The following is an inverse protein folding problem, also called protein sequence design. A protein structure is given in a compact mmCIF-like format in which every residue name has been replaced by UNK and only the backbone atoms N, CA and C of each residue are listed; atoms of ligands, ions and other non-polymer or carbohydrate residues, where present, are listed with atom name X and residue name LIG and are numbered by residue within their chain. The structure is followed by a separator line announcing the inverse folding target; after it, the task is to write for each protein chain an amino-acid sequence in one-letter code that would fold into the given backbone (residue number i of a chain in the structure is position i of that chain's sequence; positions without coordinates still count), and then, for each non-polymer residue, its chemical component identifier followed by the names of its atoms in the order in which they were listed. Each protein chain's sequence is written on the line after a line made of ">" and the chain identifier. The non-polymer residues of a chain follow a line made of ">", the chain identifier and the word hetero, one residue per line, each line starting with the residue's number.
data_IF_080849885525
#
_entry.id   IF_080849885525
#
_cell.length_a   1.000
_cell.length_b   1.000
_cell.length_c   1.000
_cell.angle_alpha   90.00
_cell.angle_beta   90.00
_cell.angle_gamma   90.00
#
_symmetry.space_group_name_H-M   'P 1'
#
loop_
_entity.id
_entity.type
_entity.pdbx_description
1 polymer ?
#
# COMPACT_ATOMS: atom_id res chain seq x y z
N UNK A 1 11.82 5.11 14.69
CA UNK A 1 11.44 4.69 12.65
C UNK A 1 11.90 6.31 12.69
N UNK A 2 12.57 6.80 11.44
CA UNK A 2 12.70 8.09 10.91
C UNK A 2 11.95 8.09 9.67
N UNK A 3 11.36 8.81 9.46
CA UNK A 3 10.61 9.18 8.64
C UNK A 3 11.17 10.40 7.80
N UNK A 4 11.98 9.82 6.22
CA UNK A 4 12.38 11.02 5.15
C UNK A 4 11.54 11.76 4.72
N UNK A 5 10.87 12.77 4.59
CA UNK A 5 9.74 13.66 4.01
C UNK A 5 10.88 14.46 2.56
N UNK A 6 10.03 14.08 1.44
CA UNK A 6 10.63 14.62 0.30
C UNK A 6 9.31 15.65 -0.05
N UNK A 7 9.89 16.76 -0.41
CA UNK A 7 8.87 17.85 -0.80
C UNK A 7 8.97 18.21 -2.56
N UNK A 8 7.87 18.31 -3.19
CA UNK A 8 7.28 18.45 -4.49
C UNK A 8 8.64 18.73 -5.46
N UNK A 9 9.60 19.62 -4.47
CA UNK A 9 10.76 19.94 -5.97
C UNK A 9 11.82 18.97 -6.12
N UNK A 10 11.49 18.16 -5.05
CA UNK A 10 12.81 16.63 -4.99
C UNK A 10 11.81 15.42 -5.17
N UNK A 11 10.54 15.55 -5.92
CA UNK A 11 10.14 14.06 -6.10
C UNK A 11 10.75 13.31 -7.28
N UNK A 12 11.35 13.90 -8.20
CA UNK A 12 12.39 13.21 -9.03
C UNK A 12 13.53 12.05 -8.35
N UNK A 13 14.29 13.33 -7.29
CA UNK A 13 15.30 12.60 -6.89
C UNK A 13 14.92 11.30 -5.99
N UNK A 14 13.74 11.50 -5.54
CA UNK A 14 13.10 10.33 -4.85
C UNK A 14 12.46 9.25 -5.51
N UNK A 15 12.13 9.56 -6.93
CA UNK A 15 12.06 8.21 -7.80
C UNK A 15 13.13 7.24 -8.61
N UNK A 16 14.47 8.23 -7.91
CA UNK A 16 15.77 7.77 -8.36
C UNK A 16 15.99 6.74 -7.11
N UNK A 17 15.02 7.12 -6.05
CA UNK A 17 15.61 6.11 -4.71
C UNK A 17 14.79 4.96 -5.10
N UNK A 18 13.69 4.44 -5.68
CA UNK A 18 13.28 2.72 -5.98
C UNK A 18 13.47 2.58 -6.35
N UNK A 19 14.19 1.36 -6.27
CA UNK A 19 15.04 0.62 -6.52
C UNK A 19 14.38 -0.74 -6.14
N UNK A 20 14.26 -2.42 -6.93
CA UNK A 20 13.52 -3.60 -6.88
C UNK A 20 14.49 -4.52 -5.75
N UNK A 21 15.42 -3.91 -5.03
CA UNK A 21 16.21 -4.57 -4.07
C UNK A 21 15.76 -3.49 -3.18
N UNK A 22 15.32 -2.43 -3.10
CA UNK A 22 14.99 -1.59 -1.88
C UNK A 22 13.68 -1.83 -1.43
N UNK A 23 12.78 -2.54 -2.50
CA UNK A 23 11.35 -2.82 -2.30
C UNK A 23 11.26 -4.33 -1.46
N UNK A 24 12.28 -5.11 -2.37
CA UNK A 24 12.47 -6.16 -1.71
C UNK A 24 13.02 -6.07 -0.24
N UNK A 25 13.78 -5.53 0.21
CA UNK A 25 14.66 -5.96 1.79
C UNK A 25 13.52 -5.28 2.41
N UNK A 26 12.02 -4.30 2.39
CA UNK A 26 11.50 -3.89 3.41
C UNK A 26 9.69 -4.18 3.17
N UNK A 27 10.11 -5.64 1.88
CA UNK A 27 8.69 -5.88 2.20
C UNK A 27 8.50 -6.84 3.19
N UNK A 28 6.96 -7.11 3.62
CA UNK A 28 6.74 -7.71 4.96
C UNK A 28 6.19 -9.35 4.27
N UNK A 29 6.66 -10.39 4.59
CA UNK A 29 6.12 -11.89 4.65
C UNK A 29 5.07 -11.85 5.20
N UNK A 30 3.88 -12.10 4.70
CA UNK A 30 2.64 -11.75 4.92
C UNK A 30 1.65 -13.51 3.91
N UNK A 31 1.27 -13.99 4.93
CA UNK A 31 0.61 -15.11 4.15
C UNK A 31 -1.30 -14.95 3.78
N UNK A 32 -1.51 -14.90 2.80
CA UNK A 32 -2.86 -14.49 2.83
C UNK A 32 -3.91 -15.51 3.13
N UNK A 33 -4.24 -15.08 5.09
CA UNK A 33 -5.12 -15.81 5.47
C UNK A 33 -6.86 -15.59 5.00
N UNK A 34 -7.67 -16.46 4.78
CA UNK A 34 -9.43 -16.32 4.56
C UNK A 34 -10.14 -16.21 5.68
N UNK A 35 -9.23 -15.68 6.97
CA UNK A 35 -10.16 -16.10 7.99
C UNK A 35 -10.43 -14.15 7.93
N UNK A 36 -12.03 -13.94 7.48
CA UNK A 36 -12.46 -12.48 8.56
C UNK A 36 -12.59 -12.34 9.36
N UNK A 37 -12.59 -13.57 10.36
CA UNK A 37 -13.34 -13.15 11.47
C UNK A 37 -11.40 -12.30 12.36
N UNK A 38 -10.35 -12.83 12.29
CA UNK A 38 -9.12 -12.44 12.81
C UNK A 38 -9.31 -10.96 12.06
N UNK A 39 -9.55 -10.22 10.41
CA UNK A 39 -9.65 -8.82 10.39
C UNK A 39 -10.48 -8.15 10.82
N UNK A 40 -11.82 -8.53 11.60
CA UNK A 40 -12.43 -8.16 12.00
C UNK A 40 -12.83 -7.62 13.64
N UNK A 41 -12.01 -8.44 14.22
CA UNK A 41 -11.41 -8.09 15.24
C UNK A 41 -10.56 -7.30 15.26
N UNK A 42 -8.67 -7.42 14.44
CA UNK A 42 -8.24 -6.15 13.95
C UNK A 42 -8.34 -4.74 13.50
N UNK A 43 -9.41 -5.27 12.69
CA UNK A 43 -10.06 -3.70 12.37
C UNK A 43 -11.47 -3.06 13.61
N UNK A 44 -11.90 -3.65 14.34
CA UNK A 44 -12.59 -3.33 15.31
C UNK A 44 -12.49 -1.73 15.50
N UNK A 45 -11.12 -1.51 15.99
CA UNK A 45 -11.16 0.09 16.83
C UNK A 45 -10.39 0.97 15.36
N UNK A 46 -10.68 0.45 14.33
CA UNK A 46 -9.88 1.13 13.03
C UNK A 46 -10.90 2.07 12.89
N UNK A 47 -10.68 3.73 12.99
CA UNK A 47 -11.29 5.05 12.40
C UNK A 47 -11.93 4.52 11.02
N UNK A 48 -11.13 4.02 10.05
CA UNK A 48 -11.49 3.82 8.66
C UNK A 48 -12.66 2.26 8.51
N UNK A 49 -12.71 1.94 9.12
CA UNK A 49 -13.16 0.02 9.22
C UNK A 49 -14.63 -0.11 8.68
N UNK A 50 -14.66 0.90 9.44
CA UNK A 50 -16.81 0.99 8.05
C UNK A 50 -16.60 1.07 6.93
N UNK A 51 -16.01 1.98 6.71
CA UNK A 51 -15.81 2.56 5.56
C UNK A 51 -14.88 1.20 4.59
N UNK A 52 -13.79 0.73 4.67
CA UNK A 52 -13.12 -0.25 4.31
C UNK A 52 -14.19 -1.51 4.08
N UNK A 53 -14.94 -2.09 4.99
CA UNK A 53 -15.92 -2.81 4.80
C UNK A 53 -17.05 -2.36 3.98
N UNK A 54 -17.20 -1.10 3.89
CA UNK A 54 -18.31 -0.77 2.62
C UNK A 54 -17.55 -0.88 1.23
N UNK A 55 -16.76 -0.46 1.13
CA UNK A 55 -15.84 -0.84 -0.22
C UNK A 55 -15.93 -2.47 -0.46
N UNK A 56 -15.88 -3.05 0.43
CA UNK A 56 -15.55 -4.85 -0.06
C UNK A 56 -17.42 -5.76 0.23
N UNK A 57 -18.40 -5.10 0.95
CA UNK A 57 -19.62 -5.02 0.70
C UNK A 57 -20.48 -4.63 -0.72
N UNK A 58 -20.03 -4.13 -1.38
CA UNK A 58 -20.67 -4.02 -2.51
C UNK A 58 -19.89 -4.62 -3.72
N UNK A 59 -18.78 -5.17 -3.34
CA UNK A 59 -18.47 -6.06 -4.16
C UNK A 59 -18.87 -7.63 -3.70
N UNK A 60 -19.13 -8.10 -2.65
CA UNK A 60 -19.48 -9.51 -2.17
C UNK A 60 -20.94 -10.00 -2.74
N UNK A 61 -21.46 -8.71 -3.54
CA UNK A 61 -22.47 -9.07 -4.06
C UNK A 61 -22.40 -9.90 -5.51
N UNK A 62 -21.64 -10.62 -5.49
CA UNK A 62 -21.25 -11.42 -6.56
C UNK A 62 -21.53 -13.07 -6.28
N UNK A 63 -23.22 -13.33 -5.57
CA UNK A 63 -23.32 -14.39 -5.19
C UNK A 63 -23.31 -15.50 -6.55
N UNK A 64 -22.94 -16.35 -6.63
CA UNK A 64 -23.66 -17.81 -7.61
C UNK A 64 -25.25 -17.98 -7.76
N UNK A 65 -25.75 -18.85 -8.46
CA UNK A 65 -27.32 -19.19 -8.55
C UNK A 65 -27.89 -19.80 -7.01
N UNK A 66 -26.71 -20.08 -6.58
CA UNK A 66 -27.31 -20.83 -5.42
C UNK A 66 -26.98 -19.77 -3.95
N UNK A 67 -26.83 -18.33 -4.36
CA UNK A 67 -26.38 -17.46 -3.09
C UNK A 67 -25.24 -17.84 -2.39
N UNK A 68 -24.31 -18.62 -2.69
CA UNK A 68 -22.68 -18.66 -1.97
C UNK A 68 -22.14 -17.70 -3.18
N UNK A 69 -21.23 -17.00 -1.86
CA UNK A 69 -20.17 -16.31 -2.41
C UNK A 69 -19.06 -17.12 -3.61
N UNK A 70 -19.43 -16.82 -4.20
CA UNK A 70 -18.20 -17.43 -5.56
C UNK A 70 -16.72 -17.20 -5.16
N UNK A 71 -16.47 -17.94 -5.89
CA UNK A 71 -14.72 -18.20 -5.75
C UNK A 71 -13.67 -16.33 -5.65
N UNK A 72 -14.30 -15.42 -6.13
CA UNK A 72 -14.17 -14.20 -6.44
C UNK A 72 -14.15 -13.88 -5.20
N UNK A 73 -15.31 -13.69 -4.52
CA UNK A 73 -15.91 -13.17 -3.12
C UNK A 73 -14.41 -13.69 -2.27
N UNK A 74 -14.58 -14.68 -1.90
CA UNK A 74 -13.39 -15.54 -1.29
C UNK A 74 -11.65 -15.13 -1.43
N UNK A 75 -11.59 -15.15 -2.86
CA UNK A 75 -10.43 -14.70 -2.91
C UNK A 75 -9.89 -12.86 -3.12
N UNK A 76 -11.44 -12.10 -2.71
CA UNK A 76 -11.20 -10.94 -2.01
C UNK A 76 -10.95 -10.44 -0.81
N UNK A 77 -11.42 -11.58 0.18
CA UNK A 77 -10.75 -11.78 1.59
C UNK A 77 -9.98 -11.58 1.73
N UNK A 78 -8.78 -12.85 1.23
CA UNK A 78 -7.26 -12.78 1.18
C UNK A 78 -6.55 -11.44 1.00
N UNK A 79 -7.51 -10.15 0.45
CA UNK A 79 -6.75 -9.13 0.29
C UNK A 79 -6.75 -8.18 1.84
N UNK A 80 -8.00 -8.80 2.70
CA UNK A 80 -7.77 -8.07 3.81
C UNK A 80 -6.72 -7.90 4.78
N UNK A 81 -6.34 -9.05 4.85
CA UNK A 81 -5.02 -9.15 6.01
C UNK A 81 -3.76 -8.33 5.23
N UNK A 82 -4.00 -7.70 4.24
CA UNK A 82 -2.85 -6.55 3.63
C UNK A 82 -3.15 -5.00 4.17
N UNK A 83 -4.43 -5.19 4.16
CA UNK A 83 -5.36 -3.76 4.32
C UNK A 83 -4.57 -2.96 5.66
N UNK A 84 -4.76 -3.95 7.03
CA UNK A 84 -4.81 -2.86 8.12
C UNK A 84 -3.21 -2.55 8.39
N UNK A 85 -1.95 -3.33 7.96
CA UNK A 85 -0.45 -3.48 8.31
C UNK A 85 -0.32 -2.28 7.20
N UNK A 86 -0.70 -2.27 5.65
CA UNK A 86 -0.82 -0.92 4.63
C UNK A 86 -0.71 0.42 5.06
N UNK A 87 -2.73 0.73 6.19
CA UNK A 87 -2.60 1.67 7.16
C UNK A 87 -1.26 2.02 7.95
N UNK A 88 -1.24 1.44 9.15
CA UNK A 88 -0.74 1.50 10.38
C UNK A 88 0.69 1.64 9.95
N UNK A 89 1.05 0.54 8.93
CA UNK A 89 2.74 0.48 8.77
C UNK A 89 3.10 0.63 7.64
N UNK A 90 2.93 1.39 6.67
CA UNK A 90 3.07 1.84 5.00
C UNK A 90 4.65 1.92 4.83
N UNK A 91 4.92 1.62 3.79
CA UNK A 91 6.27 1.48 3.44
C UNK A 91 6.53 2.75 2.77
N UNK A 92 5.42 3.29 2.00
CA UNK A 92 5.74 4.76 1.47
C UNK A 92 4.29 5.75 2.01
N UNK A 93 4.36 6.75 1.88
CA UNK A 93 3.39 7.81 1.87
C UNK A 93 3.36 8.49 1.38
N UNK A 94 2.34 9.05 -0.10
CA UNK A 94 2.48 10.05 -0.72
C UNK A 94 1.25 10.88 -0.35
N UNK A 95 1.50 12.39 -0.65
CA UNK A 95 0.80 12.85 -0.18
C UNK A 95 0.13 14.22 -0.86
N UNK A 96 -0.63 14.30 -1.26
CA UNK A 96 -1.88 15.11 -2.39
C UNK A 96 -2.33 16.40 -1.72
N UNK A 97 -3.02 17.61 -2.14
CA UNK A 97 -3.61 18.32 -1.79
C UNK A 97 -5.11 18.02 -1.32
N UNK A 98 -5.54 16.78 -0.96
CA UNK A 98 -7.01 15.92 -1.07
C UNK A 98 -7.19 14.09 -0.98
N UNK A 99 -5.54 14.03 -1.05
CA UNK A 99 -5.80 12.73 -0.99
C UNK A 99 -4.17 11.73 -0.28
N UNK A 100 -4.58 11.06 1.08
CA UNK A 100 -3.18 10.61 1.37
C UNK A 100 -3.12 8.86 0.37
N UNK A 101 -1.97 8.83 0.09
CA UNK A 101 -2.05 7.37 -0.45
C UNK A 101 -0.64 6.59 0.61
N UNK A 102 -1.47 5.26 0.82
CA UNK A 102 -0.08 4.30 1.58
C UNK A 102 -0.03 3.48 0.60
N UNK A 103 1.01 2.94 0.77
CA UNK A 103 1.77 1.85 -0.36
C UNK A 103 2.43 1.04 0.96
N UNK A 104 2.12 -0.34 0.71
CA UNK A 104 3.14 -1.55 1.13
C UNK A 104 3.02 -2.70 0.49
N UNK A 105 4.28 -3.38 0.35
CA UNK A 105 4.32 -4.59 -0.24
C UNK A 105 4.49 -5.47 0.30
N UNK A 106 4.17 -6.88 -0.27
CA UNK A 106 4.21 -8.20 0.60
C UNK A 106 5.19 -9.45 -0.18
N UNK A 107 5.78 -10.26 0.47
CA UNK A 107 6.32 -11.12 0.30
C UNK A 107 5.31 -12.45 0.01
N UNK A 108 5.84 -13.55 -0.88
CA UNK A 108 5.27 -15.38 -1.05
C UNK A 108 5.83 -15.54 0.16
N UNK A 109 6.15 -17.33 0.26
CA UNK A 109 6.78 -18.38 0.70
C UNK A 109 8.09 -18.39 -0.05
N UNK A 110 7.66 -17.96 -1.24
CA UNK A 110 8.92 -18.03 -2.32
C UNK A 110 9.98 -17.14 -2.23
N UNK A 111 9.37 -15.88 -1.47
CA UNK A 111 10.83 -14.84 -0.98
C UNK A 111 10.08 -13.55 -2.63
N UNK A 112 9.13 -13.68 -3.40
CA UNK A 112 8.81 -12.78 -4.15
C UNK A 112 8.12 -12.04 -3.87
N UNK A 113 7.51 -10.89 -4.36
CA UNK A 113 6.48 -9.93 -4.37
C UNK A 113 5.45 -10.47 -5.01
N UNK A 114 4.37 -10.70 -3.48
CA UNK A 114 2.85 -11.21 -4.15
C UNK A 114 2.12 -10.54 -4.55
N UNK A 115 2.33 -9.00 -3.72
CA UNK A 115 0.79 -8.54 -3.49
C UNK A 115 2.09 -6.93 -3.78
N UNK A 116 1.64 -5.91 -3.81
CA UNK A 116 1.65 -4.53 -3.31
C UNK A 116 -0.04 -3.67 -3.33
N UNK A 117 0.08 -3.11 -1.83
CA UNK A 117 -1.61 -2.99 -1.99
C UNK A 117 -1.20 -1.16 -1.43
N UNK A 118 -1.91 -0.81 -2.17
CA UNK A 118 -2.23 0.42 -2.12
C UNK A 118 -3.68 1.16 -1.64
N UNK A 119 -3.38 1.77 -0.82
CA UNK A 119 -4.79 2.51 -0.12
C UNK A 119 -4.76 4.19 -0.30
N UNK A 120 -5.89 4.82 -0.94
CA UNK A 120 -5.95 5.96 -1.06
C UNK A 120 -7.35 6.25 -0.40
N UNK A 121 -7.38 7.34 0.77
CA UNK A 121 -7.73 8.00 1.65
C UNK A 121 -8.25 9.36 1.15
N UNK A 122 -9.48 9.96 1.10
CA UNK A 122 -9.85 11.10 0.30
C UNK A 122 -9.66 11.87 1.93
N UNK A 123 -9.09 13.04 2.16
CA UNK A 123 -8.62 13.66 3.28
C UNK A 123 -9.88 14.43 3.50
N UNK A 124 -11.08 14.79 2.46
CA UNK A 124 -11.99 15.69 2.67
C UNK A 124 -12.98 15.44 2.78
N UNK A 125 -13.57 13.94 2.29
CA UNK A 125 -15.04 13.20 2.66
C UNK A 125 -14.54 12.00 3.42
N UNK A 126 -13.37 11.65 3.52
CA UNK A 126 -12.59 10.40 4.27
C UNK A 126 -12.92 8.95 3.44
N UNK A 127 -13.73 9.01 1.94
CA UNK A 127 -13.80 7.73 1.29
C UNK A 127 -12.26 6.90 0.95
N UNK A 128 -12.40 5.69 0.72
CA UNK A 128 -11.30 5.07 0.95
C UNK A 128 -11.30 4.20 -0.59
N UNK A 129 -10.59 4.44 -1.22
CA UNK A 129 -10.18 2.83 -2.57
C UNK A 129 -9.05 2.39 -1.96
N UNK A 130 -9.40 0.91 -2.46
CA UNK A 130 -8.40 0.27 -2.40
C UNK A 130 -7.92 -0.54 -3.54
N UNK A 131 -6.83 -0.34 -3.66
CA UNK A 131 -5.86 -1.12 -4.93
C UNK A 131 -4.97 -2.02 -5.11
N UNK A 132 -4.89 -3.01 -5.80
CA UNK A 132 -3.69 -4.60 -5.38
C UNK A 132 -3.23 -4.64 -6.38
N UNK A 133 -2.13 -4.55 -6.78
CA UNK A 133 -1.08 -4.98 -7.86
C UNK A 133 0.02 -6.44 -8.07
N UNK A 134 -0.42 -7.31 -8.77
CA UNK A 134 0.26 -8.31 -8.80
C UNK A 134 2.02 -8.21 -10.16
N UNK A 135 2.56 -7.30 -9.16
CA UNK A 135 4.11 -7.52 -9.60
C UNK A 135 4.70 -6.79 -9.38
N UNK A 136 6.62 -7.06 -9.90
CA UNK A 136 7.31 -5.79 -9.29
C UNK A 136 7.13 -4.41 -10.27
N UNK A 137 6.81 -3.84 -9.55
CA UNK A 137 6.43 -2.33 -10.36
C UNK A 137 6.67 -1.12 -10.13
N UNK A 138 7.86 -0.88 -9.65
CA UNK A 138 8.19 0.41 -9.46
C UNK A 138 8.11 1.52 -10.59
N UNK A 139 7.85 1.03 -11.61
CA UNK A 139 7.17 2.17 -12.71
C UNK A 139 5.52 2.45 -12.24
N UNK A 140 4.64 1.59 -11.69
CA UNK A 140 3.33 2.19 -10.77
C UNK A 140 3.73 3.40 -9.82
N UNK A 141 4.53 2.66 -8.66
CA UNK A 141 5.17 3.38 -7.52
C UNK A 141 5.20 4.90 -7.93
N UNK A 142 6.25 4.85 -9.07
CA UNK A 142 6.96 6.08 -9.66
C UNK A 142 6.13 6.99 -9.93
N UNK A 143 5.01 6.14 -10.69
CA UNK A 143 3.34 7.12 -11.51
C UNK A 143 2.58 7.51 -10.58
N UNK A 144 2.23 6.74 -9.45
CA UNK A 144 1.75 7.44 -7.90
C UNK A 144 2.60 8.51 -7.20
N UNK A 145 3.45 8.85 -7.71
CA UNK A 145 4.75 10.14 -6.82
C UNK A 145 4.12 11.51 -7.93
N UNK A 146 3.81 11.03 -9.36
CA UNK A 146 3.49 12.16 -9.87
C UNK A 146 2.60 12.91 -9.73
N UNK A 147 2.64 14.49 -9.19
CA UNK A 147 1.69 14.92 -8.95
C UNK A 147 2.03 14.87 -7.14
N UNK A 148 2.63 14.35 -6.52
CA UNK A 148 2.48 14.60 -5.34
C UNK A 148 3.34 16.04 -4.51
N UNK A 149 2.22 16.37 -3.76
CA UNK A 149 3.04 17.25 -2.99
C UNK A 149 3.91 17.38 -1.71
N UNK A 150 4.05 16.07 -1.37
CA UNK A 150 5.05 15.34 -1.01
C UNK A 150 4.58 13.53 -0.62
N UNK A 151 6.51 12.99 -0.60
CA UNK A 151 6.32 11.92 -0.40
C UNK A 151 7.28 11.71 1.08
N UNK A 152 6.94 10.37 2.06
CA UNK A 152 7.49 10.16 2.64
C UNK A 152 8.16 8.28 2.77
N UNK A 153 9.16 8.05 3.01
CA UNK A 153 9.91 6.56 2.62
C UNK A 153 9.70 6.66 4.36
N UNK A 154 8.99 5.27 4.75
CA UNK A 154 8.78 5.06 6.33
C UNK A 154 9.99 3.79 6.38
N UNK A 155 10.87 3.85 7.67
CA UNK A 155 12.04 2.87 7.18
C UNK A 155 12.63 2.23 5.90
N UNK A 156 12.77 2.78 4.87
CA UNK A 156 13.25 2.83 3.91
C UNK A 156 14.83 3.06 3.68
N UNK A 157 14.66 3.89 3.80
CA UNK A 157 15.76 5.12 3.27
C UNK A 157 16.98 5.25 4.38
N UNK A 158 18.35 4.99 4.05
CA UNK A 158 19.24 4.89 4.94
C UNK A 158 19.63 6.36 5.39
N UNK A 159 20.08 6.75 6.53
CA UNK A 159 20.07 8.04 7.16
C UNK A 159 21.23 9.12 6.31
N UNK A 160 20.66 8.99 4.77
CA UNK A 160 22.37 9.57 3.48
C UNK A 160 21.19 10.75 3.36
N UNK A 161 21.94 12.15 3.24
CA UNK A 161 21.40 13.39 3.26
C UNK A 161 20.74 13.75 1.62
N UNK A 162 20.14 14.30 0.90
CA UNK A 162 19.47 13.92 -0.03
C UNK A 162 20.63 14.51 -1.12
N UNK A 163 21.65 15.49 -0.59
CA UNK A 163 22.41 16.21 -1.04
C UNK A 163 23.46 15.60 -1.47
N UNK A 164 24.02 14.20 -1.04
CA UNK A 164 24.97 13.19 -0.86
C UNK A 164 24.80 12.08 -2.13
N UNK A 165 23.07 12.68 -2.99
CA UNK A 165 22.53 11.55 -4.30
C UNK A 165 23.35 12.04 -5.99
N UNK A 166 24.33 13.28 -5.67
CA UNK A 166 24.64 13.75 -6.97
C UNK A 166 26.12 13.03 -7.46
N UNK A 167 26.70 12.06 -7.03
CA UNK A 167 27.51 11.05 -6.89
C UNK A 167 26.87 9.48 -7.52
N UNK A 168 25.76 9.29 -7.83
CA UNK A 168 25.29 8.21 -8.25
C UNK A 168 24.88 8.20 -10.00
N UNK A 169 26.35 8.41 -10.72
CA UNK A 169 26.11 8.84 -12.38
C UNK A 169 27.56 8.87 -13.22
N UNK A 170 28.43 7.97 -12.85
CA UNK A 170 29.63 7.58 -13.81
C UNK A 170 29.79 6.03 -14.14
#
# INVERSE_FOLDING_TARGET
>A
MIAKFIGKDEIDKAKALITQDLINKHSEQLEPSNNMLSFLTQAKNHHNTQKILNHFADKMTIKDELGVYSGEGLARFRYLNYIIPTIENPLIIIRRAKRNIYLKSFLDKKNHIHRFVVITENTQNGEVFITAFKTENNKNIKRLMNNADEVEFVGMLPQIPLNSLHGIGE
#
